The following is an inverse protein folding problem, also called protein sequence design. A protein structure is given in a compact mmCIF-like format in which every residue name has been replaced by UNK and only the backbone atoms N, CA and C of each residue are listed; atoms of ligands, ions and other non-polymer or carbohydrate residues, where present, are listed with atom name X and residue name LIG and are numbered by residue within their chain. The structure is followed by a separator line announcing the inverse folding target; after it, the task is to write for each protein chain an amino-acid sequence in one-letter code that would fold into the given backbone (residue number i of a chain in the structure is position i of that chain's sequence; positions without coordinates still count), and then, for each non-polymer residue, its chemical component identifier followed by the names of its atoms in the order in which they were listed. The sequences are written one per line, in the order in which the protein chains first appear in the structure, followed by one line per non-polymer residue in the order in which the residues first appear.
data_IF_437986546479
#
_entry.id   IF_437986546479
#
_cell.length_a   1.000
_cell.length_b   1.000
_cell.length_c   1.000
_cell.angle_alpha   90.00
_cell.angle_beta   90.00
_cell.angle_gamma   90.00
#
_symmetry.space_group_name_H-M   'P 1'
#
loop_
_entity.id
_entity.type
_entity.pdbx_description
1 polymer ?
#
# COMPACT_ATOMS: atom_id res chain seq x y z
N UNK A 1 39.43 -4.70 -27.10
CA UNK A 1 39.01 -3.52 -26.19
C UNK A 1 38.25 -4.67 -25.30
N UNK A 2 38.06 -4.86 -24.07
CA UNK A 2 37.59 -5.59 -23.09
C UNK A 2 36.29 -5.20 -22.78
N UNK A 3 35.65 -5.96 -22.29
CA UNK A 3 34.08 -5.61 -22.40
C UNK A 3 33.87 -5.10 -20.75
N UNK A 4 32.61 -3.90 -21.16
CA UNK A 4 32.62 -3.01 -19.39
C UNK A 4 30.90 -3.40 -19.10
N UNK A 5 31.05 -3.67 -17.35
CA UNK A 5 29.76 -3.80 -17.05
C UNK A 5 29.85 -3.00 -16.26
N UNK A 6 28.77 -1.72 -16.25
CA UNK A 6 28.46 -0.37 -15.40
C UNK A 6 27.11 -0.80 -14.33
N UNK A 7 27.37 -1.67 -13.26
CA UNK A 7 26.17 -1.55 -12.22
C UNK A 7 25.46 -0.78 -12.15
N UNK A 8 23.76 -0.45 -11.62
CA UNK A 8 23.16 0.32 -11.36
C UNK A 8 23.28 0.44 -9.91
N UNK A 9 22.78 0.69 -8.62
CA UNK A 9 22.41 1.31 -7.43
C UNK A 9 22.07 0.19 -7.11
N UNK A 10 20.43 -0.56 -7.67
CA UNK A 10 20.22 -1.71 -7.46
C UNK A 10 20.52 -2.98 -7.32
N UNK A 11 21.72 -3.34 -8.19
CA UNK A 11 22.05 -4.57 -8.20
C UNK A 11 24.05 -4.41 -7.57
N UNK A 12 24.29 -5.47 -7.14
CA UNK A 12 25.69 -5.94 -6.53
C UNK A 12 26.42 -6.85 -8.07
N UNK A 13 26.98 -6.31 -8.25
CA UNK A 13 28.36 -6.64 -9.05
C UNK A 13 29.07 -7.49 -8.73
N UNK A 14 29.09 -8.73 -8.46
CA UNK A 14 30.10 -9.53 -7.92
C UNK A 14 31.11 -10.25 -9.34
N UNK A 15 32.63 -10.08 -9.56
CA UNK A 15 33.56 -10.17 -10.36
C UNK A 15 34.49 -11.21 -9.53
N UNK A 16 34.66 -12.69 -9.69
CA UNK A 16 35.35 -13.46 -8.72
C UNK A 16 35.14 -13.07 -7.30
N UNK A 17 33.56 -12.98 -7.11
CA UNK A 17 33.59 -12.81 -5.91
C UNK A 17 34.03 -11.59 -5.10
N UNK A 18 34.37 -10.26 -5.85
CA UNK A 18 34.65 -9.27 -5.65
C UNK A 18 33.50 -8.25 -5.87
N UNK A 19 32.96 -7.71 -5.00
CA UNK A 19 31.87 -6.77 -4.98
C UNK A 19 32.40 -5.38 -5.80
N UNK A 20 31.82 -5.28 -6.70
CA UNK A 20 32.01 -3.49 -7.88
C UNK A 20 31.08 -2.81 -8.12
N UNK A 21 31.21 -1.28 -7.82
CA UNK A 21 30.09 -0.35 -7.33
C UNK A 21 30.51 0.69 -8.40
N UNK A 22 31.11 0.19 -9.34
CA UNK A 22 31.44 1.16 -10.59
C UNK A 22 31.86 0.19 -11.74
N UNK A 23 31.67 1.08 -12.99
CA UNK A 23 32.28 0.53 -14.26
C UNK A 23 33.52 -0.46 -14.35
N UNK A 24 33.42 -1.56 -14.42
CA UNK A 24 34.48 -2.44 -14.86
C UNK A 24 34.51 -3.23 -15.70
N UNK A 25 36.21 -3.71 -16.02
CA UNK A 25 36.49 -4.27 -17.15
C UNK A 25 36.51 -5.91 -16.58
N UNK A 26 35.96 -6.94 -18.09
CA UNK A 26 35.76 -7.81 -17.45
C UNK A 26 36.78 -9.12 -19.01
N UNK A 27 36.43 -10.31 -18.50
CA UNK A 27 37.20 -10.99 -19.52
C UNK A 27 36.23 -12.13 -19.70
N UNK A 28 36.50 -13.40 -20.41
CA UNK A 28 35.82 -14.15 -20.39
C UNK A 28 36.43 -15.17 -19.61
N UNK A 29 37.60 -15.07 -18.84
CA UNK A 29 38.08 -16.02 -18.03
C UNK A 29 37.19 -15.95 -16.04
N UNK A 30 36.80 -14.54 -16.09
CA UNK A 30 35.88 -14.14 -14.97
C UNK A 30 34.71 -14.66 -14.57
N UNK A 31 34.14 -15.05 -13.19
CA UNK A 31 33.04 -15.50 -12.70
C UNK A 31 32.63 -14.04 -12.33
N UNK A 32 30.82 -13.80 -13.46
CA UNK A 32 30.30 -12.50 -13.41
C UNK A 32 29.16 -12.84 -12.62
N UNK A 33 28.48 -12.25 -11.41
CA UNK A 33 27.14 -12.91 -10.96
C UNK A 33 26.67 -11.44 -10.46
N UNK A 34 25.45 -11.14 -10.85
CA UNK A 34 24.75 -10.11 -10.55
C UNK A 34 23.86 -10.43 -9.72
N UNK A 35 23.53 -9.75 -8.22
CA UNK A 35 22.53 -10.17 -7.59
C UNK A 35 21.53 -9.00 -7.24
N UNK A 36 20.29 -8.73 -7.06
CA UNK A 36 19.49 -8.16 -6.62
C UNK A 36 18.54 -8.49 -5.29
N UNK A 37 18.36 -7.43 -4.74
CA UNK A 37 17.26 -7.92 -3.38
C UNK A 37 15.71 -7.68 -3.89
N UNK A 38 14.93 -7.80 -3.03
CA UNK A 38 13.40 -8.17 -2.69
C UNK A 38 13.58 -6.55 -1.22
N UNK A 39 12.38 -6.03 -1.44
CA UNK A 39 12.39 -5.08 -0.24
C UNK A 39 10.69 -5.34 -0.27
N UNK A 40 10.71 -4.86 1.23
CA UNK A 40 8.87 -4.59 1.74
C UNK A 40 8.42 -3.10 1.57
N UNK A 41 7.39 -2.63 1.01
CA UNK A 41 7.23 -1.59 1.47
C UNK A 41 5.88 -1.70 2.10
N UNK A 42 5.80 -0.77 2.98
CA UNK A 42 4.41 -0.25 4.36
C UNK A 42 3.41 -0.24 3.64
N UNK A 43 2.32 -0.59 4.48
CA UNK A 43 1.06 -0.06 3.55
C UNK A 43 1.36 1.60 4.41
N UNK A 44 0.44 2.41 3.21
CA UNK A 44 0.27 3.71 3.15
C UNK A 44 -1.47 4.14 3.85
N UNK A 45 -0.85 4.96 4.37
CA UNK A 45 -2.28 5.70 4.65
C UNK A 45 -2.51 6.88 5.66
N UNK A 46 -3.00 7.65 4.14
CA UNK A 46 -3.22 9.13 4.62
C UNK A 46 -4.81 9.63 4.88
N UNK A 47 -5.42 10.40 5.50
CA UNK A 47 -6.32 10.73 5.14
C UNK A 47 -6.60 12.22 5.26
N UNK A 48 -7.63 13.07 4.10
CA UNK A 48 -7.44 14.84 3.78
C UNK A 48 -8.44 15.06 4.19
N UNK A 49 -9.15 15.80 5.08
CA UNK A 49 -10.50 16.41 5.06
C UNK A 49 -10.45 17.84 4.46
N UNK A 50 -11.60 17.83 3.32
CA UNK A 50 -11.65 18.96 2.34
C UNK A 50 -12.90 19.22 2.59
N UNK A 51 -13.47 20.62 1.83
CA UNK A 51 -14.95 21.38 1.98
C UNK A 51 -15.18 21.95 3.42
N UNK A 52 -14.24 22.51 4.10
CA UNK A 52 -14.23 22.76 5.52
C UNK A 52 -15.45 22.32 6.32
N UNK A 53 -14.47 20.39 6.08
CA UNK A 53 -14.72 19.72 6.74
C UNK A 53 -16.21 19.00 6.82
N UNK A 54 -16.78 18.95 5.56
CA UNK A 54 -17.67 18.24 4.71
C UNK A 54 -17.07 17.34 4.31
N UNK A 55 -16.16 16.76 3.93
CA UNK A 55 -15.52 15.44 3.19
C UNK A 55 -14.46 14.93 4.28
N UNK A 56 -14.30 13.79 3.93
CA UNK A 56 -13.26 13.29 4.43
C UNK A 56 -12.33 11.71 3.30
N UNK A 57 -11.24 12.20 2.69
CA UNK A 57 -10.74 11.51 1.74
C UNK A 57 -9.87 10.34 2.42
N UNK A 58 -10.40 9.12 2.57
CA UNK A 58 -9.04 8.03 2.98
C UNK A 58 -7.63 7.55 1.27
N UNK A 59 -6.60 8.19 1.41
CA UNK A 59 -6.21 7.22 0.64
C UNK A 59 -5.50 6.38 1.13
N UNK A 60 -5.55 4.87 0.18
CA UNK A 60 -5.03 3.65 0.58
C UNK A 60 -3.86 3.33 -0.12
N UNK A 61 -2.93 3.06 0.14
CA UNK A 61 -1.91 1.79 -0.84
C UNK A 61 -1.15 0.70 -0.06
N UNK A 62 -1.61 -0.64 -0.59
CA UNK A 62 -1.53 -1.86 0.25
C UNK A 62 -0.21 -2.24 0.67
N UNK A 63 0.41 -2.96 1.77
CA UNK A 63 1.90 -3.07 1.63
C UNK A 63 2.12 -3.98 0.80
N UNK A 64 3.54 -4.26 0.31
CA UNK A 64 3.78 -4.87 -0.75
C UNK A 64 5.58 -5.11 -1.02
N UNK A 65 5.82 -6.46 -1.76
CA UNK A 65 6.69 -7.10 -1.37
C UNK A 65 7.35 -6.49 -3.16
N UNK A 66 8.32 -5.93 -3.21
CA UNK A 66 8.52 -5.94 -4.73
C UNK A 66 10.39 -6.53 -5.05
N UNK A 67 10.27 -7.29 -6.23
CA UNK A 67 11.73 -7.75 -6.35
C UNK A 67 12.44 -6.89 -7.86
N UNK A 68 13.43 -6.61 -7.61
CA UNK A 68 13.95 -6.43 -8.72
C UNK A 68 14.79 -6.80 -9.68
N UNK A 69 14.12 -7.21 -11.25
CA UNK A 69 14.88 -8.04 -12.26
C UNK A 69 15.64 -7.57 -12.83
N UNK A 70 16.70 -7.60 -13.60
CA UNK A 70 17.38 -7.67 -14.29
C UNK A 70 17.08 -7.94 -16.12
N UNK A 71 17.27 -6.37 -16.69
CA UNK A 71 16.34 -6.68 -17.79
C UNK A 71 17.86 -7.51 -18.57
N UNK A 72 17.11 -7.80 -19.67
CA UNK A 72 17.94 -8.81 -20.72
C UNK A 72 18.44 -7.31 -21.69
N UNK A 73 19.41 -8.07 -22.47
CA UNK A 73 20.14 -7.05 -23.14
C UNK A 73 20.81 -7.80 -24.53
N UNK A 74 20.59 -6.88 -25.90
CA UNK A 74 21.86 -7.98 -26.80
C UNK A 74 23.23 -7.76 -26.56
N UNK A 75 23.57 -8.88 -26.89
CA UNK A 75 25.52 -8.77 -26.70
C UNK A 75 25.96 -7.09 -27.20
N UNK A 76 26.37 -6.48 -25.91
CA UNK A 76 27.21 -5.33 -26.42
C UNK A 76 28.55 -5.33 -25.61
N UNK A 77 29.75 -4.73 -25.83
CA UNK A 77 30.87 -4.36 -25.32
C UNK A 77 30.80 -3.67 -24.31
N UNK A 78 30.00 -2.58 -24.05
CA UNK A 78 29.33 -2.08 -22.90
C UNK A 78 28.33 -2.33 -22.43
N UNK A 79 28.09 -3.45 -20.89
CA UNK A 79 26.54 -3.23 -20.63
C UNK A 79 26.18 -2.78 -19.76
N UNK A 80 25.43 -1.01 -19.60
CA UNK A 80 24.75 -0.51 -18.32
C UNK A 80 23.69 -1.35 -17.67
N UNK A 81 23.82 -1.82 -16.65
CA UNK A 81 22.73 -3.03 -16.30
C UNK A 81 21.54 -2.00 -15.63
N UNK A 82 20.33 -2.46 -16.22
CA UNK A 82 19.16 -2.09 -15.70
C UNK A 82 18.65 -3.29 -15.16
N UNK A 83 17.04 -2.51 -14.01
CA UNK A 83 16.40 -3.70 -13.47
C UNK A 83 14.89 -2.93 -13.55
N UNK A 84 14.33 -3.47 -14.18
CA UNK A 84 12.87 -2.92 -13.80
C UNK A 84 12.06 -3.79 -12.20
N UNK A 85 11.43 -3.14 -11.09
CA UNK A 85 10.98 -3.34 -10.43
C UNK A 85 9.43 -3.88 -10.89
N UNK A 86 9.35 -5.07 -10.07
CA UNK A 86 7.93 -5.68 -9.89
C UNK A 86 7.36 -6.73 -8.71
N UNK A 87 5.95 -5.67 -8.67
CA UNK A 87 5.52 -6.53 -7.32
C UNK A 87 5.22 -7.98 -7.54
N UNK A 88 5.43 -8.52 -6.35
CA UNK A 88 5.74 -10.15 -6.20
C UNK A 88 4.68 -10.53 -5.57
N UNK A 89 3.95 -10.03 -4.62
CA UNK A 89 3.16 -9.99 -3.64
C UNK A 89 2.85 -8.68 -3.40
N UNK A 90 1.12 -8.99 -2.74
CA UNK A 90 0.23 -7.49 -2.25
C UNK A 90 -0.22 -7.96 -0.47
N UNK A 91 0.07 -7.48 0.21
CA UNK A 91 -0.41 -7.83 1.64
C UNK A 91 -1.67 -7.48 1.98
N UNK A 92 -2.28 -7.84 2.26
CA UNK A 92 -3.74 -7.83 2.59
C UNK A 92 -4.26 -7.23 3.55
N UNK A 93 -4.93 -5.96 3.81
CA UNK A 93 -5.36 -5.14 5.26
C UNK A 93 -6.64 -5.88 5.97
N UNK A 94 -6.84 -5.96 7.10
CA UNK A 94 -7.77 -6.08 7.64
C UNK A 94 -8.90 -4.61 8.15
N UNK A 95 -10.14 -5.10 8.02
CA UNK A 95 -11.06 -3.34 8.71
C UNK A 95 -10.38 -3.28 9.61
N UNK A 96 -10.28 -3.94 10.87
CA UNK A 96 -10.04 -3.65 12.05
C UNK A 96 -8.45 -2.49 12.62
N UNK A 97 -7.42 -2.85 11.27
CA UNK A 97 -6.53 -2.08 11.00
C UNK A 97 -6.72 -0.73 10.73
N UNK A 98 -7.66 -0.75 9.34
CA UNK A 98 -8.26 0.89 9.11
C UNK A 98 -8.82 1.86 10.36
N UNK A 99 -9.69 1.23 10.77
CA UNK A 99 -11.11 1.44 11.31
C UNK A 99 -10.21 2.01 12.84
N UNK A 100 -8.89 1.74 13.11
CA UNK A 100 -7.77 2.01 14.43
C UNK A 100 -7.43 3.06 13.63
N UNK A 101 -6.96 3.35 12.28
CA UNK A 101 -6.12 4.48 12.11
C UNK A 101 -7.21 5.32 12.37
N UNK A 102 -8.42 5.19 11.32
CA UNK A 102 -9.60 6.17 11.33
C UNK A 102 -9.50 6.94 12.83
N UNK A 103 -9.97 6.37 13.88
CA UNK A 103 -10.27 6.48 15.42
C UNK A 103 -8.74 7.45 15.88
N UNK A 104 -7.47 7.29 15.41
CA UNK A 104 -6.39 7.56 15.93
C UNK A 104 -6.59 9.36 15.18
N UNK A 105 -7.34 9.29 13.85
CA UNK A 105 -7.14 10.56 13.34
C UNK A 105 -8.11 11.32 13.34
N UNK A 106 -8.74 11.51 14.80
CA UNK A 106 -10.52 11.64 14.99
C UNK A 106 -11.45 11.80 14.03
N UNK A 107 -11.48 11.04 13.15
CA UNK A 107 -12.12 10.60 12.46
C UNK A 107 -13.55 9.35 13.23
N UNK A 108 -14.60 9.94 13.64
CA UNK A 108 -15.18 9.25 14.83
C UNK A 108 -16.18 8.84 14.35
N UNK A 109 -16.62 9.96 13.17
CA UNK A 109 -18.30 9.59 12.88
C UNK A 109 -18.46 10.24 11.36
N UNK A 110 -19.55 9.43 11.00
CA UNK A 110 -19.87 9.20 9.48
C UNK A 110 -18.82 8.79 8.49
N UNK A 111 -18.27 7.73 9.42
CA UNK A 111 -17.78 6.21 7.98
C UNK A 111 -18.65 5.55 7.76
N UNK A 112 -18.45 5.84 6.30
CA UNK A 112 -18.96 4.45 5.56
C UNK A 112 -18.25 3.05 5.82
N UNK A 113 -18.98 2.29 6.80
CA UNK A 113 -18.27 0.63 6.86
C UNK A 113 -18.15 0.00 5.66
N UNK A 114 -18.90 0.17 4.82
CA UNK A 114 -19.25 -0.21 3.29
C UNK A 114 -17.79 0.41 2.43
N UNK A 115 -17.35 1.02 2.72
CA UNK A 115 -16.42 1.34 1.89
C UNK A 115 -14.98 0.84 2.76
N UNK A 116 -14.98 0.38 3.91
CA UNK A 116 -13.74 -0.04 4.36
C UNK A 116 -13.82 -1.69 4.40
N UNK A 117 -15.47 -2.02 3.76
CA UNK A 117 -15.19 -3.66 3.31
C UNK A 117 -14.85 -3.51 2.18
N UNK A 118 -15.25 -2.48 1.09
CA UNK A 118 -14.83 -2.11 -0.54
C UNK A 118 -13.17 -2.37 -0.58
N UNK A 119 -12.38 -1.21 0.01
CA UNK A 119 -10.95 -1.26 0.20
C UNK A 119 -10.39 -2.41 0.82
N UNK A 120 -10.62 -3.30 1.89
CA UNK A 120 -10.25 -4.79 2.65
C UNK A 120 -10.31 -5.50 0.78
N UNK A 121 -11.58 -5.50 0.16
CA UNK A 121 -11.99 -6.68 -0.59
C UNK A 121 -10.80 -6.24 -1.87
N UNK A 122 -10.81 -5.26 -2.70
CA UNK A 122 -10.07 -4.62 -3.57
C UNK A 122 -8.51 -4.46 -3.51
N UNK A 123 -8.24 -4.36 -2.15
CA UNK A 123 -6.76 -3.94 -1.54
C UNK A 123 -5.95 -3.01 -2.85
N UNK A 124 -6.55 -2.42 -3.40
CA UNK A 124 -6.09 -1.80 -4.12
C UNK A 124 -5.72 -0.18 -3.60
N UNK A 125 -4.86 0.13 -4.45
CA UNK A 125 -4.29 1.73 -4.10
C UNK A 125 -5.10 2.51 -4.43
N UNK A 126 -5.57 3.88 -3.91
CA UNK A 126 -6.31 4.47 -4.22
C UNK A 126 -6.69 5.95 -3.07
N UNK A 127 -7.39 6.81 -3.39
CA UNK A 127 -8.26 7.43 -2.53
C UNK A 127 -9.95 7.30 -2.96
N UNK A 128 -10.31 6.62 -1.46
CA UNK A 128 -11.58 7.03 -1.23
C UNK A 128 -12.31 7.86 -0.22
N UNK A 129 -13.81 8.37 -0.66
CA UNK A 129 -14.62 9.33 0.44
C UNK A 129 -15.11 8.14 1.23
N UNK A 130 -14.26 8.45 2.47
CA UNK A 130 -15.18 8.02 3.52
C UNK A 130 -16.11 8.20 4.72
N UNK A 131 -16.11 9.68 4.14
CA UNK A 131 -17.35 10.51 4.95
C UNK A 131 -17.42 11.98 4.17
N UNK A 132 -18.77 12.63 4.33
CA UNK A 132 -19.39 13.30 4.10
C UNK A 132 -20.40 13.66 5.41
N UNK A 133 -19.56 14.91 5.65
CA UNK A 133 -20.27 15.81 6.78
C UNK A 133 -21.68 16.84 6.46
N UNK A 134 -22.69 15.90 6.80
CA UNK A 134 -23.68 16.94 7.10
C UNK A 134 -23.59 18.22 7.39
N UNK A 135 -23.60 18.95 6.18
CA UNK A 135 -24.02 20.62 6.40
C UNK A 135 -24.84 20.69 8.03
N UNK A 136 -24.75 21.54 8.93
CA UNK A 136 -25.26 21.84 10.11
C UNK A 136 -26.78 21.78 9.77
N UNK A 137 -27.81 21.25 9.35
CA UNK A 137 -29.01 21.61 9.12
C UNK A 137 -29.53 22.13 10.86
N UNK A 138 -29.69 23.23 10.72
CA UNK A 138 -30.44 24.15 11.82
C UNK A 138 -31.35 23.17 12.61
N UNK A 139 -31.09 22.77 14.32
CA UNK A 139 -31.26 22.15 15.03
C UNK A 139 -33.38 22.16 14.50
N UNK A 140 -33.60 21.25 13.74
CA UNK A 140 -35.33 20.65 13.88
C UNK A 140 -35.11 19.03 14.37
N UNK A 141 -35.55 19.46 15.99
CA UNK A 141 -36.48 18.19 16.51
C UNK A 141 -36.19 16.54 16.38
N UNK A 142 -35.89 15.87 17.24
CA UNK A 142 -36.25 14.45 16.99
C UNK A 142 -36.34 13.70 16.12
N UNK A 143 -35.54 12.44 16.02
CA UNK A 143 -36.06 10.79 16.59
C UNK A 143 -35.46 10.11 16.76
N UNK A 144 -34.68 9.77 18.45
CA UNK A 144 -34.00 8.59 18.35
C UNK A 144 -35.01 6.95 18.29
N UNK A 145 -34.46 6.52 16.70
CA UNK A 145 -35.50 5.31 17.36
C UNK A 145 -34.64 4.10 17.93
N UNK A 146 -35.06 3.62 19.01
CA UNK A 146 -34.21 2.35 19.99
C UNK A 146 -34.66 1.10 19.25
N UNK A 147 -34.27 0.04 18.94
CA UNK A 147 -34.42 -1.29 18.47
C UNK A 147 -34.65 -1.84 20.04
N UNK A 148 -35.66 -2.52 20.98
CA UNK A 148 -35.33 -3.32 22.07
C UNK A 148 -35.93 -4.27 21.36
N UNK A 149 -35.23 -5.11 21.07
CA UNK A 149 -35.70 -6.43 21.06
C UNK A 149 -35.48 -7.82 22.69
N UNK A 150 -36.70 -7.66 23.28
CA UNK A 150 -36.35 -8.84 24.16
C UNK A 150 -37.91 -9.58 24.20
N UNK A 151 -37.53 -11.21 23.42
CA UNK A 151 -38.53 -12.16 24.07
C UNK A 151 -38.44 -12.51 25.17
N UNK A 152 -39.78 -13.32 25.92
CA UNK A 152 -40.20 -13.84 26.42
C UNK A 152 -41.61 -12.81 27.75
N UNK A 153 -42.64 -13.25 27.38
CA UNK A 153 -43.72 -14.19 28.15
C UNK A 153 -43.58 -13.52 29.96
N UNK A 154 -44.81 -12.71 30.02
CA UNK A 154 -45.73 -13.46 31.19
C UNK A 154 -47.32 -12.50 31.34
N UNK A 155 -48.13 -13.01 30.69
CA UNK A 155 -49.71 -13.12 31.34
C UNK A 155 -50.23 -12.17 32.96
N UNK A 156 -51.33 -11.67 32.47
CA UNK A 156 -52.72 -11.66 33.13
C UNK A 156 -52.13 -9.76 34.36
N UNK A 157 -52.91 -9.75 34.06
CA UNK A 157 -54.60 -9.19 35.18
C UNK A 157 -54.48 -8.98 36.51
N UNK A 158 -55.31 -8.19 37.04
CA UNK A 158 -56.09 -7.14 36.36
C UNK A 158 -56.63 -6.04 37.30
#
# INVERSE_FOLDING_TARGET
MPPLINPCDEVKLLVNGLEFKHITAVSENDVIELKTSESEIDAEMNIEVKDDGLKAFFSYAPARIVKNFIEDSPPVNKLDVKVKQQTIEIKSIKAEQIKDFLKCSDIVYGIDDSIIEEICSKNTAGTYLISIGTAALEPTDDTIEYYFNTDDDTTFSS
#
